data_IF_524296757224
#
_entry.id   IF_524296757224
#
_cell.length_a   1.000
_cell.length_b   1.000
_cell.length_c   1.000
_cell.angle_alpha   90.00
_cell.angle_beta   90.00
_cell.angle_gamma   90.00
#
_symmetry.space_group_name_H-M   'P 1'
#
loop_
_entity.id
_entity.type
_entity.pdbx_description
1 polymer ?
#
# COMPACT_ATOMS: atom_id res chain seq x y z
N UNK A 1 11.53 19.91 -10.83
CA UNK A 1 11.78 18.28 -10.94
C UNK A 1 12.62 18.01 -11.10
N UNK A 2 13.32 17.71 -10.18
CA UNK A 2 15.05 17.14 -10.17
C UNK A 2 14.91 15.43 -9.92
N UNK A 3 14.31 15.38 -8.98
CA UNK A 3 14.54 13.98 -8.53
C UNK A 3 13.34 13.13 -9.21
N UNK A 4 12.20 13.40 -9.87
CA UNK A 4 11.65 12.15 -10.62
C UNK A 4 11.15 13.39 -11.65
N UNK A 5 11.83 12.52 -13.20
CA UNK A 5 11.40 13.76 -14.60
C UNK A 5 10.19 13.02 -15.32
N UNK A 6 9.78 11.36 -14.70
CA UNK A 6 9.00 11.21 -15.31
C UNK A 6 7.37 11.17 -15.20
N UNK A 7 6.89 11.26 -16.25
CA UNK A 7 5.08 11.76 -16.02
C UNK A 7 4.38 10.31 -16.07
N UNK A 8 5.20 9.08 -16.44
CA UNK A 8 4.63 7.82 -15.98
C UNK A 8 5.57 7.42 -14.32
N UNK A 9 4.97 7.66 -13.89
CA UNK A 9 5.83 7.16 -12.48
C UNK A 9 4.72 6.65 -11.29
N UNK A 10 5.11 5.46 -10.79
CA UNK A 10 4.38 5.29 -9.74
C UNK A 10 4.83 5.13 -8.31
N UNK A 11 3.92 5.56 -7.54
CA UNK A 11 4.16 4.81 -5.89
C UNK A 11 3.69 3.99 -5.40
N UNK A 12 3.95 3.27 -4.53
CA UNK A 12 3.63 2.18 -3.87
C UNK A 12 4.26 2.17 -1.98
N UNK A 13 3.47 2.51 -1.33
CA UNK A 13 3.71 2.22 -0.11
C UNK A 13 3.17 1.59 1.48
N UNK A 14 3.39 0.43 1.85
CA UNK A 14 2.53 -0.69 2.96
C UNK A 14 2.74 0.09 4.49
N UNK A 15 2.00 0.13 5.35
CA UNK A 15 2.26 0.36 6.29
C UNK A 15 2.75 -0.70 7.62
N UNK A 16 4.53 -0.75 7.85
CA UNK A 16 4.34 -1.56 9.03
C UNK A 16 4.25 -1.59 9.95
N UNK A 17 4.45 -0.32 11.07
CA UNK A 17 3.73 0.00 12.46
C UNK A 17 2.51 1.36 11.67
N UNK A 18 1.87 1.48 12.90
CA UNK A 18 0.60 2.43 12.88
C UNK A 18 1.57 3.59 12.45
N UNK A 19 0.85 4.61 11.43
CA UNK A 19 1.50 6.08 11.43
C UNK A 19 -0.04 6.61 10.89
N UNK A 20 -0.01 8.11 10.54
CA UNK A 20 -0.95 8.91 9.76
C UNK A 20 -1.79 8.31 8.71
N UNK A 21 -1.17 8.05 8.06
CA UNK A 21 -1.25 7.52 6.59
C UNK A 21 -1.97 6.24 6.62
N UNK A 22 -1.33 5.25 7.13
CA UNK A 22 -1.44 3.64 6.88
C UNK A 22 -1.83 3.05 8.36
N UNK A 23 -2.40 2.28 8.65
CA UNK A 23 -1.94 1.30 9.71
C UNK A 23 -1.44 0.28 9.20
N UNK A 24 -0.53 0.11 9.91
CA UNK A 24 0.35 -0.94 10.51
C UNK A 24 -0.11 -2.52 9.84
N UNK A 25 0.56 -3.69 9.83
CA UNK A 25 0.52 -5.00 9.52
C UNK A 25 -0.33 -5.78 10.75
N UNK A 26 -1.51 -5.81 10.60
CA UNK A 26 -2.62 -7.12 11.82
C UNK A 26 -2.39 -7.83 11.76
N UNK A 27 -1.87 -9.29 12.20
CA UNK A 27 -1.79 -10.46 12.49
C UNK A 27 -2.78 -11.09 13.58
N UNK A 28 -3.38 -11.79 12.93
CA UNK A 28 -4.65 -12.61 13.13
C UNK A 28 -4.51 -14.39 13.08
N UNK A 29 -5.72 -14.85 13.71
CA UNK A 29 -5.47 -16.31 13.91
C UNK A 29 -5.05 -16.87 12.39
N UNK A 30 -5.55 -16.49 11.29
CA UNK A 30 -5.39 -17.10 9.81
C UNK A 30 -5.40 -16.53 9.06
N UNK A 31 -5.21 -15.24 9.12
CA UNK A 31 -4.86 -14.09 8.45
C UNK A 31 -3.80 -13.06 8.49
N UNK A 32 -3.59 -12.18 7.83
CA UNK A 32 -2.61 -10.57 7.61
C UNK A 32 -3.31 -9.93 6.69
N UNK A 33 -3.47 -8.74 7.78
CA UNK A 33 -4.14 -7.44 7.15
C UNK A 33 -2.71 -6.47 7.06
N UNK A 34 -3.17 -6.02 5.66
CA UNK A 34 -1.93 -5.01 5.41
C UNK A 34 -3.14 -3.41 4.78
N UNK A 35 -2.54 -2.58 5.10
CA UNK A 35 -3.42 -1.19 4.22
C UNK A 35 -1.92 -1.07 3.55
N UNK A 36 -2.31 -0.13 2.54
CA UNK A 36 -1.46 0.37 1.27
C UNK A 36 -2.30 1.38 0.93
N UNK A 37 -1.12 2.49 0.28
CA UNK A 37 -1.69 3.33 -1.06
C UNK A 37 -0.83 3.39 -2.21
N UNK A 38 -1.57 3.39 -3.25
CA UNK A 38 -0.88 3.24 -4.87
C UNK A 38 -1.46 4.25 -5.31
N UNK A 39 -0.24 4.66 -6.15
CA UNK A 39 -0.59 6.31 -7.04
C UNK A 39 -0.02 5.97 -8.20
N UNK A 40 -0.46 6.31 -9.34
CA UNK A 40 0.07 6.87 -10.58
C UNK A 40 -0.03 8.13 -11.24
N UNK A 41 1.35 8.58 -11.42
CA UNK A 41 1.36 10.00 -11.83
C UNK A 41 0.57 10.46 -13.27
N UNK A 42 0.46 9.41 -14.12
CA UNK A 42 0.21 9.55 -15.60
C UNK A 42 -1.61 9.68 -15.10
N UNK A 43 -2.34 9.02 -14.64
CA UNK A 43 -3.69 9.16 -14.32
C UNK A 43 -4.11 10.01 -13.21
N UNK A 44 -3.02 10.33 -12.32
CA UNK A 44 -3.46 11.24 -11.33
C UNK A 44 -4.29 10.42 -10.10
N UNK A 45 -4.55 8.99 -9.94
CA UNK A 45 -5.14 8.10 -9.53
C UNK A 45 -4.30 7.46 -7.98
N UNK A 46 -5.13 7.79 -6.84
CA UNK A 46 -4.59 6.91 -5.86
C UNK A 46 -5.67 6.27 -5.12
N UNK A 47 -4.98 4.95 -4.78
CA UNK A 47 -5.70 4.13 -3.89
C UNK A 47 -5.34 3.69 -2.94
N UNK A 48 -6.30 3.51 -1.63
CA UNK A 48 -5.79 3.06 -0.44
C UNK A 48 -6.58 1.10 -0.97
N UNK A 49 -5.64 1.04 -0.60
CA UNK A 49 -5.81 -1.00 -1.00
C UNK A 49 -5.95 -1.55 0.83
N UNK A 50 -6.72 -2.12 1.12
CA UNK A 50 -7.08 -3.49 1.93
C UNK A 50 -6.54 -4.98 1.82
N UNK A 51 -5.35 -5.86 2.11
CA UNK A 51 -4.99 -6.64 2.01
C UNK A 51 -5.50 -7.92 2.76
N UNK A 52 -6.08 -8.78 2.74
CA UNK A 52 -6.09 -9.89 3.11
C UNK A 52 -5.76 -11.02 2.82
N UNK A 53 -4.41 -11.63 3.78
CA UNK A 53 -3.69 -12.80 3.44
C UNK A 53 -4.33 -13.64 4.32
N UNK A 54 -4.59 -14.84 3.76
CA UNK A 54 -4.95 -16.33 4.05
C UNK A 54 -3.52 -17.02 4.61
N UNK A 55 -3.08 -17.55 5.70
CA UNK A 55 -2.04 -18.54 5.60
C UNK A 55 -2.57 -19.95 5.39
N UNK A 56 -3.95 -20.59 5.34
CA UNK A 56 -4.46 -21.98 4.80
C UNK A 56 -4.79 -21.81 2.88
N UNK A 57 -3.95 -20.78 2.37
CA UNK A 57 -4.18 -20.47 1.46
C UNK A 57 -3.38 -20.11 0.01
N UNK A 58 -1.45 -19.83 1.00
CA UNK A 58 -0.85 -19.92 0.49
C UNK A 58 0.25 -20.73 1.44
#
# INVERSE_FOLDING_TARGET
MDLVRSDNCYFAATGITDGDLLKGVRYQKSKIITQSVVMRALSGTVRRIDGEHHFDKW
#
